data_IF_011859696005
#
_entry.id   IF_011859696005
#
_cell.length_a   1.000
_cell.length_b   1.000
_cell.length_c   1.000
_cell.angle_alpha   90.00
_cell.angle_beta   90.00
_cell.angle_gamma   90.00
#
_symmetry.space_group_name_H-M   'P 1'
#
loop_
_entity.id
_entity.type
_entity.pdbx_description
1 polymer ?
#
# COMPACT_ATOMS: atom_id res chain seq x y z
N UNK A 1 15.50 16.98 -23.54
CA UNK A 1 14.32 15.81 -23.23
C UNK A 1 14.70 14.39 -23.37
N UNK A 2 14.81 13.38 -22.68
CA UNK A 2 15.62 12.32 -23.25
C UNK A 2 14.66 11.43 -22.89
N UNK A 3 14.04 11.23 -24.13
CA UNK A 3 13.38 10.19 -24.33
C UNK A 3 13.37 8.52 -24.10
N UNK A 4 12.63 7.81 -23.51
CA UNK A 4 13.58 6.34 -23.64
C UNK A 4 14.19 5.49 -22.47
N UNK A 5 13.58 6.25 -20.83
CA UNK A 5 13.42 4.98 -20.09
C UNK A 5 12.27 4.38 -19.22
N UNK A 6 11.35 4.46 -20.28
CA UNK A 6 9.65 4.56 -19.55
C UNK A 6 9.06 3.09 -19.93
N UNK A 7 9.94 1.88 -19.98
CA UNK A 7 9.10 0.61 -19.82
C UNK A 7 9.63 0.06 -18.89
N UNK A 8 11.20 -0.14 -18.25
CA UNK A 8 11.43 -0.89 -17.27
C UNK A 8 10.98 -0.63 -15.89
N UNK A 9 10.94 0.55 -15.19
CA UNK A 9 11.01 1.11 -14.34
C UNK A 9 9.63 0.97 -13.65
N UNK A 10 8.42 1.15 -14.95
CA UNK A 10 7.25 1.48 -14.75
C UNK A 10 6.88 0.59 -14.26
N UNK A 11 7.28 -1.03 -15.29
CA UNK A 11 6.77 -2.21 -15.00
C UNK A 11 7.03 -2.78 -13.54
N UNK A 12 8.26 -2.54 -13.23
CA UNK A 12 8.67 -3.09 -11.86
C UNK A 12 8.63 -2.23 -10.69
N UNK A 13 7.26 -1.05 -10.82
CA UNK A 13 6.69 0.03 -10.12
C UNK A 13 5.46 -0.77 -9.97
N UNK A 14 4.71 -0.89 -10.46
CA UNK A 14 3.59 -1.75 -10.34
C UNK A 14 3.37 -3.26 -10.02
N UNK A 15 4.77 -4.12 -10.26
CA UNK A 15 4.72 -5.49 -9.62
C UNK A 15 5.00 -5.23 -8.29
N UNK A 16 5.59 -4.11 -7.68
CA UNK A 16 6.18 -4.07 -6.46
C UNK A 16 5.17 -3.70 -5.77
N UNK A 17 4.13 -2.57 -6.28
CA UNK A 17 2.92 -2.28 -5.87
C UNK A 17 2.00 -3.18 -5.58
N UNK A 18 2.05 -4.04 -6.40
CA UNK A 18 0.80 -5.76 -6.58
C UNK A 18 1.47 -6.61 -5.13
N UNK A 19 2.61 -6.53 -4.92
CA UNK A 19 3.35 -7.74 -3.86
C UNK A 19 2.98 -6.86 -2.64
N UNK A 20 3.29 -5.55 -2.57
CA UNK A 20 2.73 -4.75 -1.35
C UNK A 20 1.58 -4.69 -0.73
N UNK A 21 0.39 -4.74 -2.13
CA UNK A 21 -0.50 -4.94 -1.37
C UNK A 21 -1.28 -6.20 -1.12
N UNK A 22 -0.37 -7.44 -1.46
CA UNK A 22 -0.86 -8.73 -1.15
C UNK A 22 -0.34 -8.68 0.40
N UNK A 23 0.92 -8.62 0.22
CA UNK A 23 1.56 -8.62 1.61
C UNK A 23 0.88 -8.02 2.81
N UNK A 24 0.70 -6.55 2.10
CA UNK A 24 -0.20 -5.65 3.07
C UNK A 24 -2.32 -6.62 3.30
N UNK A 25 -2.13 -7.29 2.47
CA UNK A 25 -3.83 -7.66 3.06
C UNK A 25 -3.76 -8.95 3.61
N UNK A 26 -2.79 -9.52 3.83
CA UNK A 26 -2.46 -10.92 4.42
C UNK A 26 -2.32 -10.36 5.43
N UNK A 27 -1.66 -9.39 5.97
CA UNK A 27 -1.05 -8.82 7.23
C UNK A 27 -2.49 -8.18 8.00
N UNK A 28 -3.20 -7.92 7.21
CA UNK A 28 -4.35 -7.39 7.66
C UNK A 28 -5.41 -8.38 8.09
N UNK A 29 -5.38 -9.28 7.41
CA UNK A 29 -6.43 -10.52 7.34
C UNK A 29 -5.73 -11.15 8.85
N UNK A 30 -4.60 -11.57 9.22
CA UNK A 30 -4.21 -12.11 10.62
C UNK A 30 -4.19 -11.04 11.86
N UNK A 31 -4.11 -9.55 11.62
CA UNK A 31 -3.77 -8.59 12.72
C UNK A 31 -6.03 -8.76 13.25
N UNK A 32 -7.14 -9.21 12.34
CA UNK A 32 -7.96 -8.94 12.30
C UNK A 32 -8.42 -10.30 12.85
N UNK A 33 -8.30 -11.40 12.51
CA UNK A 33 -8.34 -12.85 12.84
C UNK A 33 -8.22 -13.21 14.59
N UNK A 34 -6.49 -12.41 14.66
CA UNK A 34 -5.66 -12.91 16.10
C UNK A 34 -6.04 -11.33 16.31
N UNK A 35 -7.12 -10.54 16.68
CA UNK A 35 -6.78 -9.19 17.70
C UNK A 35 -5.75 -9.13 18.75
N UNK A 36 -6.40 -10.37 19.18
CA UNK A 36 -5.21 -10.86 21.01
C UNK A 36 -4.22 -11.11 20.67
N UNK A 37 -3.65 -11.54 19.58
CA UNK A 37 -2.00 -11.19 19.90
C UNK A 37 -1.37 -10.13 19.30
N UNK A 38 -1.94 -9.41 18.30
CA UNK A 38 -1.95 -7.78 17.98
C UNK A 38 -2.00 -6.45 19.19
N UNK A 39 -2.62 -7.16 19.84
CA UNK A 39 -3.49 -6.12 21.14
C UNK A 39 -3.30 -4.59 20.65
N UNK A 40 -2.90 -3.98 21.13
CA UNK A 40 -2.91 -2.15 20.94
C UNK A 40 -2.31 -2.22 19.58
N UNK A 41 -1.26 -2.72 19.30
CA UNK A 41 -0.55 -2.68 17.79
C UNK A 41 -1.61 -2.85 16.89
N UNK A 42 -2.98 -3.62 16.98
CA UNK A 42 -3.91 -4.15 15.91
C UNK A 42 -4.49 -3.00 15.29
N UNK A 43 -4.97 -1.94 16.25
CA UNK A 43 -5.92 -0.73 16.13
C UNK A 43 -4.86 -0.03 15.67
N UNK A 44 -3.38 0.60 16.08
CA UNK A 44 -2.42 1.71 15.27
C UNK A 44 -2.47 1.03 13.87
N UNK A 45 -2.30 -0.47 13.91
CA UNK A 45 -2.06 -1.24 12.54
C UNK A 45 -3.31 -0.87 11.56
N UNK A 46 -4.65 -0.77 11.85
CA UNK A 46 -5.44 -0.51 10.91
C UNK A 46 -5.54 0.56 10.49
N UNK A 47 -5.85 1.71 11.84
CA UNK A 47 -5.27 3.26 11.38
C UNK A 47 -4.55 3.64 10.41
N UNK A 48 -3.17 3.04 10.53
CA UNK A 48 -1.96 3.40 10.09
C UNK A 48 -2.38 2.75 8.38
N UNK A 49 -2.89 1.52 8.14
CA UNK A 49 -3.43 1.40 6.80
C UNK A 49 -4.34 2.26 6.68
N UNK A 50 -5.30 2.43 6.64
CA UNK A 50 -6.63 3.78 6.44
C UNK A 50 -5.65 5.06 5.69
N UNK A 51 -4.87 5.29 6.61
CA UNK A 51 -3.89 6.98 6.56
C UNK A 51 -3.29 6.79 4.99
N UNK A 52 -2.46 5.44 5.19
CA UNK A 52 -1.83 5.06 4.00
C UNK A 52 -3.17 5.09 2.85
N UNK A 53 -4.12 4.37 2.42
CA UNK A 53 -4.94 4.40 1.62
C UNK A 53 -5.24 5.11 1.13
N UNK A 54 -5.67 6.40 2.00
CA UNK A 54 -6.02 8.13 1.42
C UNK A 54 -4.70 8.30 1.43
N UNK A 55 -3.54 8.30 1.40
CA UNK A 55 -2.24 9.04 0.92
C UNK A 55 -2.55 8.70 -0.10
N UNK A 56 -2.53 7.30 -0.84
CA UNK A 56 -2.08 6.79 -2.41
C UNK A 56 -3.37 7.49 -3.15
N UNK A 57 -4.63 7.76 -2.71
CA UNK A 57 -5.72 7.78 -3.52
C UNK A 57 -5.75 9.56 -4.07
N UNK A 58 -4.74 10.12 -2.41
CA UNK A 58 -4.76 11.82 -2.76
C UNK A 58 -3.69 12.00 -3.43
N UNK A 59 -2.40 11.21 -3.69
CA UNK A 59 -1.53 10.91 -4.77
C UNK A 59 -2.09 10.82 -6.04
N UNK A 60 -3.00 9.86 -6.32
CA UNK A 60 -3.62 9.73 -7.73
C UNK A 60 -3.90 10.38 -8.06
N UNK A 61 -4.85 11.72 -7.31
CA UNK A 61 -6.09 12.38 -7.67
C UNK A 61 -5.16 13.62 -8.00
N UNK A 62 -3.93 13.85 -7.16
CA UNK A 62 -2.81 15.03 -7.01
C UNK A 62 -1.89 15.11 -8.65
N UNK A 63 -1.66 13.98 -8.90
CA UNK A 63 -1.40 13.38 -10.17
C UNK A 63 -1.80 13.89 -11.40
N UNK A 64 -3.19 13.08 -11.58
CA UNK A 64 -4.59 13.04 -12.24
C UNK A 64 -4.78 14.72 -12.87
N UNK A 65 -4.88 16.01 -12.05
CA UNK A 65 -4.41 17.27 -12.55
C UNK A 65 -3.47 17.45 -12.70
#
# INVERSE_FOLDING_TARGET
MSEKSVSGMSILEKAVGLVITIIGSILAYQTYVNQKAAGLSATLFVLLGIAIMFSGVILIVAKTK
#
